data_IF_676223436064
#
_entry.id   IF_676223436064
#
_cell.length_a   1.000
_cell.length_b   1.000
_cell.length_c   1.000
_cell.angle_alpha   90.00
_cell.angle_beta   90.00
_cell.angle_gamma   90.00
#
_symmetry.space_group_name_H-M   'P 1'
#
loop_
_entity.id
_entity.type
_entity.pdbx_description
1 polymer ?
#
# COMPACT_ATOMS: atom_id res chain seq x y z
N UNK A 1 12.99 10.53 12.41
CA UNK A 1 12.51 9.22 12.50
C UNK A 1 11.47 9.34 13.97
N UNK A 2 11.94 9.67 14.61
CA UNK A 2 11.22 9.42 16.21
C UNK A 2 9.95 10.57 16.21
N UNK A 3 9.86 11.43 15.76
CA UNK A 3 9.08 12.35 16.36
C UNK A 3 7.83 12.57 14.99
N UNK A 4 7.85 11.68 13.96
CA UNK A 4 6.91 12.00 12.81
C UNK A 4 5.65 10.70 13.04
N UNK A 5 7.14 9.49 13.69
CA UNK A 5 5.95 7.90 14.13
C UNK A 5 4.62 8.33 15.14
N UNK A 6 5.68 9.23 16.10
CA UNK A 6 4.24 9.46 17.21
C UNK A 6 3.44 10.62 16.75
N UNK A 7 3.73 11.39 16.09
CA UNK A 7 2.79 12.41 15.31
C UNK A 7 1.53 11.91 14.51
N UNK A 8 2.22 10.77 13.10
CA UNK A 8 1.09 10.08 12.16
C UNK A 8 0.97 8.75 12.50
N UNK A 9 1.45 8.27 13.59
CA UNK A 9 0.78 7.12 13.95
C UNK A 9 0.87 6.02 13.33
N UNK A 10 1.35 5.90 12.34
CA UNK A 10 1.93 5.02 11.25
C UNK A 10 3.35 4.27 11.64
N UNK A 11 3.86 3.54 12.57
CA UNK A 11 4.99 2.74 12.63
C UNK A 11 5.10 1.57 11.36
N UNK A 12 4.10 1.44 11.08
CA UNK A 12 5.02 0.16 10.14
C UNK A 12 5.52 0.93 8.46
N UNK A 13 5.26 1.80 8.36
CA UNK A 13 5.75 2.70 7.25
C UNK A 13 7.01 2.29 6.63
N UNK A 14 7.84 2.37 7.78
CA UNK A 14 9.71 2.48 7.93
C UNK A 14 9.76 0.82 6.98
N UNK A 15 8.90 -0.25 7.65
CA UNK A 15 8.83 -1.55 7.45
C UNK A 15 8.92 -1.77 6.46
N UNK A 16 7.57 -0.89 5.82
CA UNK A 16 6.87 -1.33 4.03
C UNK A 16 7.87 -0.82 3.18
N UNK A 17 8.51 0.28 3.44
CA UNK A 17 9.56 0.75 2.60
C UNK A 17 10.76 0.27 2.39
N UNK A 18 11.26 -0.38 3.19
CA UNK A 18 12.12 -1.79 3.01
C UNK A 18 11.63 -2.74 2.36
N UNK A 19 10.68 -3.77 2.61
CA UNK A 19 9.71 -4.82 2.36
C UNK A 19 10.54 -4.44 0.87
N UNK A 20 9.04 -3.10 0.27
CA UNK A 20 9.22 -3.24 -0.72
C UNK A 20 10.87 -3.01 -1.83
N UNK A 21 11.39 -2.03 -1.08
CA UNK A 21 12.74 -1.97 -1.93
C UNK A 21 13.66 -3.05 -2.08
N UNK A 22 13.48 -4.15 -0.89
CA UNK A 22 14.17 -5.14 -1.01
C UNK A 22 13.19 -6.21 -2.26
N UNK A 23 11.97 -6.37 -2.09
CA UNK A 23 11.24 -7.02 -3.20
C UNK A 23 11.66 -6.44 -4.39
N UNK A 24 11.76 -5.39 -4.93
CA UNK A 24 12.36 -4.77 -6.42
C UNK A 24 13.84 -5.07 -6.29
N UNK A 25 14.53 -5.68 -5.73
CA UNK A 25 16.01 -5.63 -5.47
C UNK A 25 16.78 -4.12 -5.96
N UNK A 26 16.22 -2.56 -5.50
CA UNK A 26 16.47 -1.80 -5.01
C UNK A 26 16.74 -1.17 -3.90
N UNK A 27 18.10 -0.29 -3.75
CA UNK A 27 18.48 0.24 -2.35
C UNK A 27 17.41 0.79 -2.27
N UNK A 28 16.03 1.39 -2.46
CA UNK A 28 16.01 2.43 -1.57
C UNK A 28 14.13 2.69 -2.35
N UNK A 29 13.27 3.13 -1.48
CA UNK A 29 12.19 3.34 -1.91
C UNK A 29 11.75 4.81 -2.71
N UNK A 30 11.91 4.27 -3.75
CA UNK A 30 11.49 5.33 -4.92
C UNK A 30 11.10 5.17 -6.00
N UNK A 31 10.25 6.03 -7.03
CA UNK A 31 9.88 5.88 -7.68
C UNK A 31 10.76 5.51 -9.19
N UNK A 32 11.97 6.26 -9.05
CA UNK A 32 13.27 6.03 -9.74
C UNK A 32 14.00 4.64 -9.80
N UNK A 33 14.22 4.62 -8.57
CA UNK A 33 14.88 3.07 -7.91
C UNK A 33 14.06 2.07 -8.16
N UNK A 34 12.54 1.71 -8.59
CA UNK A 34 11.63 0.72 -8.62
C UNK A 34 11.65 0.52 -10.37
N UNK A 35 10.94 1.73 -10.86
CA UNK A 35 10.59 1.16 -12.08
C UNK A 35 11.44 0.63 -12.95
N UNK A 36 12.55 1.09 -13.14
CA UNK A 36 13.70 0.04 -14.15
C UNK A 36 13.23 -0.97 -14.25
N UNK A 37 13.45 -1.67 -13.03
CA UNK A 37 13.29 -3.43 -12.64
C UNK A 37 11.93 -3.94 -12.18
N UNK A 38 10.97 -2.61 -12.45
CA UNK A 38 9.38 -3.50 -11.95
C UNK A 38 9.08 -4.65 -12.75
N UNK A 39 8.88 -4.51 -14.02
CA UNK A 39 9.25 -5.44 -15.25
C UNK A 39 9.54 -6.53 -14.62
N UNK A 40 10.58 -6.53 -14.62
CA UNK A 40 11.68 -7.99 -14.82
C UNK A 40 11.26 -8.60 -13.23
N UNK A 41 11.02 -7.90 -12.38
CA UNK A 41 10.80 -8.22 -11.46
C UNK A 41 9.41 -8.91 -11.22
N UNK A 42 8.38 -8.08 -11.79
CA UNK A 42 6.91 -9.06 -11.67
C UNK A 42 6.88 -10.31 -12.43
N UNK A 43 8.11 -10.34 -13.50
CA UNK A 43 8.17 -11.81 -14.90
C UNK A 43 8.35 -12.75 -13.91
N UNK A 44 9.75 -12.12 -12.90
CA UNK A 44 10.57 -13.34 -12.64
C UNK A 44 9.55 -14.06 -11.58
N UNK A 45 9.00 -13.39 -10.71
CA UNK A 45 7.92 -13.86 -9.25
C UNK A 45 6.79 -15.00 -10.09
N UNK A 46 6.25 -14.06 -11.02
CA UNK A 46 5.49 -15.40 -11.73
C UNK A 46 5.81 -16.47 -12.23
N UNK A 47 7.30 -16.35 -13.39
CA UNK A 47 8.46 -17.62 -13.38
C UNK A 47 8.47 -18.49 -12.17
N UNK A 48 8.94 -17.78 -11.22
CA UNK A 48 9.20 -19.19 -9.97
C UNK A 48 7.90 -19.59 -9.65
N UNK A 49 6.27 -18.45 -9.55
CA UNK A 49 5.18 -19.68 -9.05
C UNK A 49 5.01 -20.48 -10.19
N UNK A 50 5.33 -20.44 -11.31
CA UNK A 50 5.33 -21.45 -12.43
C UNK A 50 5.89 -22.84 -12.37
N UNK A 51 6.94 -22.69 -12.01
CA UNK A 51 7.82 -23.63 -11.75
C UNK A 51 7.76 -24.45 -10.54
N UNK A 52 7.44 -23.56 -9.45
CA UNK A 52 6.99 -24.12 -8.12
C UNK A 52 5.54 -24.89 -8.06
N UNK A 53 4.81 -24.39 -9.13
CA UNK A 53 3.52 -25.19 -8.95
C UNK A 53 3.30 -25.45 -10.25
N UNK A 54 3.63 -26.21 -11.28
CA UNK A 54 3.48 -26.89 -12.70
C UNK A 54 2.11 -26.86 -13.07
N UNK A 55 1.40 -26.16 -13.92
CA UNK A 55 -0.03 -26.62 -14.57
C UNK A 55 -0.23 -28.02 -14.65
N UNK A 56 0.27 -28.96 -14.80
CA UNK A 56 -0.06 -30.35 -15.05
C UNK A 56 -0.45 -30.87 -13.33
N UNK A 57 -0.03 -30.09 -12.42
CA UNK A 57 -0.29 -30.57 -11.10
C UNK A 57 -1.51 -30.35 -10.48
N UNK A 58 -2.31 -29.62 -11.21
CA UNK A 58 -4.08 -29.27 -11.46
C UNK A 58 -4.17 -27.98 -10.35
N UNK A 59 -3.27 -27.91 -9.30
CA UNK A 59 -3.31 -26.98 -8.54
C UNK A 59 -2.94 -25.51 -8.72
N UNK A 60 -2.98 -25.12 -9.91
CA UNK A 60 -2.51 -23.91 -10.37
C UNK A 60 -3.88 -23.35 -11.58
N UNK A 61 -4.21 -22.58 -11.10
CA UNK A 61 -5.25 -21.58 -12.38
C UNK A 61 -4.38 -20.23 -12.90
N UNK A 62 -3.83 -20.14 -13.93
CA UNK A 62 -3.86 -18.68 -14.49
C UNK A 62 -4.56 -18.20 -14.87
N UNK A 63 -5.23 -17.14 -13.92
CA UNK A 63 -6.33 -15.95 -13.68
C UNK A 63 -6.15 -14.81 -14.35
N UNK A 64 -6.48 -13.92 -15.16
CA UNK A 64 -6.55 -12.65 -15.45
C UNK A 64 -7.66 -11.93 -14.73
N UNK A 65 -7.02 -10.65 -14.57
CA UNK A 65 -8.23 -9.75 -14.06
C UNK A 65 -9.47 -9.49 -15.08
N UNK A 66 -10.71 -9.70 -14.82
CA UNK A 66 -11.47 -9.96 -15.76
C UNK A 66 -12.41 -11.00 -15.94
N UNK A 67 -11.83 -12.33 -15.81
CA UNK A 67 -11.97 -13.34 -16.27
C UNK A 67 -13.13 -13.97 -15.79
N UNK A 68 -13.91 -13.06 -14.76
CA UNK A 68 -15.09 -13.44 -14.09
C UNK A 68 -15.26 -14.64 -12.85
N UNK A 69 -16.43 -15.39 -13.27
CA UNK A 69 -16.85 -16.56 -12.02
C UNK A 69 -16.21 -17.91 -12.60
N UNK A 70 -16.62 -17.82 -14.10
CA UNK A 70 -16.48 -19.38 -14.73
C UNK A 70 -15.33 -19.64 -13.92
N UNK A 71 -14.34 -19.75 -14.72
CA UNK A 71 -12.71 -20.21 -14.72
C UNK A 71 -12.31 -20.60 -13.23
N UNK A 72 -13.09 -19.35 -12.35
CA UNK A 72 -12.46 -19.58 -11.02
C UNK A 72 -13.86 -20.78 -9.89
N UNK A 73 -14.47 -20.74 -10.54
CA UNK A 73 -15.71 -21.80 -9.82
C UNK A 73 -15.29 -23.26 -10.57
N UNK A 74 -14.84 -22.96 -11.72
CA UNK A 74 -14.33 -24.33 -12.64
C UNK A 74 -13.44 -25.46 -12.13
N UNK A 75 -12.38 -24.48 -11.56
CA UNK A 75 -10.90 -24.71 -10.91
C UNK A 75 -11.48 -25.33 -9.31
N UNK A 76 -12.52 -24.73 -8.93
CA UNK A 76 -12.36 -24.96 -7.38
C UNK A 76 -13.78 -25.86 -7.33
N UNK A 77 -14.22 -26.49 -8.18
CA UNK A 77 -15.02 -27.36 -7.79
C UNK A 77 -16.80 -26.58 -7.26
N UNK A 78 -16.98 -25.78 -7.88
CA UNK A 78 -18.12 -24.85 -7.19
C UNK A 78 -19.16 -24.17 -8.35
N UNK A 79 -20.03 -23.81 -7.81
CA UNK A 79 -21.16 -23.91 -8.76
C UNK A 79 -21.09 -21.99 -9.09
N UNK A 80 -21.32 -21.77 -9.97
CA UNK A 80 -21.43 -20.35 -10.73
C UNK A 80 -22.47 -19.60 -9.57
N UNK A 81 -22.09 -18.39 -8.91
CA UNK A 81 -23.25 -17.68 -8.32
C UNK A 81 -23.92 -16.98 -9.25
N UNK A 82 -25.24 -16.80 -8.93
CA UNK A 82 -26.64 -15.84 -9.86
C UNK A 82 -25.94 -14.31 -8.82
N UNK A 83 -24.82 -13.66 -9.05
CA UNK A 83 -24.17 -12.18 -8.63
C UNK A 83 -23.24 -11.77 -9.68
N UNK A 84 -23.24 -10.44 -9.81
CA UNK A 84 -22.08 -9.81 -10.71
C UNK A 84 -20.49 -10.40 -10.01
N UNK A 85 -19.67 -10.36 -10.89
CA UNK A 85 -18.29 -10.76 -10.70
C UNK A 85 -17.78 -9.22 -9.88
N UNK A 86 -16.88 -9.24 -8.43
CA UNK A 86 -17.11 -8.47 -7.67
C UNK A 86 -16.06 -6.93 -8.40
N UNK A 87 -16.25 -5.96 -8.07
CA UNK A 87 -15.27 -4.84 -8.67
C UNK A 87 -15.04 -3.85 -7.49
N UNK A 88 -14.36 -4.22 -6.70
CA UNK A 88 -14.49 -3.10 -5.34
C UNK A 88 -13.32 -1.95 -4.85
N UNK A 89 -12.17 -2.43 -5.51
CA UNK A 89 -10.43 -1.80 -5.43
C UNK A 89 -9.93 -1.30 -6.78
N UNK A 90 -10.89 -0.52 -7.50
CA UNK A 90 -10.32 0.59 -8.26
C UNK A 90 -9.49 0.70 -8.12
N UNK A 91 -9.15 1.69 -8.89
CA UNK A 91 -8.03 2.85 -8.56
C UNK A 91 -8.73 4.37 -8.19
N UNK A 92 -9.59 4.44 -8.28
CA UNK A 92 -10.96 5.61 -8.02
C UNK A 92 -10.90 5.54 -6.48
N UNK A 93 -11.55 4.10 -6.21
CA UNK A 93 -12.11 3.68 -5.20
C UNK A 93 -10.74 4.31 -4.05
N UNK A 94 -8.85 3.48 -4.29
CA UNK A 94 -8.32 3.82 -3.41
C UNK A 94 -7.68 4.90 -3.31
N UNK A 95 -7.47 5.94 -4.24
CA UNK A 95 -7.11 7.08 -4.32
C UNK A 95 -8.23 8.05 -3.57
N UNK A 96 -9.46 7.45 -3.40
CA UNK A 96 -10.50 8.92 -2.58
C UNK A 96 -9.61 7.99 -0.80
N UNK A 97 -9.79 6.57 -0.37
CA UNK A 97 -9.43 6.23 0.73
C UNK A 97 -8.11 6.47 1.05
N UNK A 98 -7.05 6.66 0.12
CA UNK A 98 -5.84 7.45 0.40
C UNK A 98 -6.21 8.77 1.03
N UNK A 99 -6.82 9.71 -0.22
CA UNK A 99 -6.85 11.17 0.62
C UNK A 99 -7.89 11.11 1.96
N UNK A 100 -8.74 10.02 1.96
CA UNK A 100 -9.20 10.12 3.31
C UNK A 100 -8.48 10.06 4.42
N UNK A 101 -7.22 9.12 4.49
CA UNK A 101 -6.67 8.83 5.41
C UNK A 101 -5.52 10.17 5.61
N UNK A 102 -5.01 10.47 4.50
CA UNK A 102 -3.84 11.68 4.31
C UNK A 102 -4.73 13.15 5.51
N UNK A 103 -6.07 13.80 5.15
CA UNK A 103 -7.15 14.08 5.96
C UNK A 103 -7.19 13.83 7.46
N UNK A 104 -7.24 13.04 7.52
CA UNK A 104 -7.27 12.05 9.29
C UNK A 104 -5.60 12.19 9.56
N UNK A 105 -4.73 11.97 9.18
CA UNK A 105 -3.96 11.90 9.46
C UNK A 105 -3.01 14.06 10.15
N UNK A 106 -3.85 14.50 8.82
CA UNK A 106 -3.36 16.17 9.17
C UNK A 106 -3.75 16.55 10.21
N UNK A 107 -5.29 16.17 10.74
CA UNK A 107 -6.00 16.65 11.67
C UNK A 107 -5.48 15.95 12.81
N UNK A 108 -4.60 14.52 12.89
CA UNK A 108 -4.63 14.38 14.32
C UNK A 108 -2.89 14.76 14.25
N UNK A 109 -2.33 15.46 13.49
CA UNK A 109 -1.43 16.12 13.58
C UNK A 109 -1.50 17.78 13.98
N UNK A 110 -1.96 18.19 13.27
CA UNK A 110 -2.73 19.66 13.78
C UNK A 110 -3.28 19.53 15.62
N UNK A 111 -4.02 18.43 16.13
CA UNK A 111 -4.36 18.50 17.39
C UNK A 111 -3.42 18.34 17.89
N UNK A 112 -2.13 17.48 17.81
CA UNK A 112 -0.73 16.81 18.82
C UNK A 112 -0.06 18.03 18.71
N UNK A 113 0.32 18.84 17.44
CA UNK A 113 1.65 19.82 17.76
C UNK A 113 1.32 21.03 17.80
N UNK A 114 -0.72 21.66 17.60
CA UNK A 114 -0.85 22.73 17.49
C UNK A 114 -1.09 23.42 18.73
N UNK A 115 -0.99 22.77 20.00
CA UNK A 115 -0.86 23.12 21.05
C UNK A 115 0.33 23.67 21.89
N UNK A 116 1.41 22.35 21.61
CA UNK A 116 2.65 22.66 21.53
C UNK A 116 3.35 24.13 20.92
N UNK A 117 2.89 23.87 19.77
CA UNK A 117 3.57 25.17 19.00
C UNK A 117 3.42 26.84 19.55
N UNK A 118 1.57 26.65 19.62
CA UNK A 118 1.02 28.13 20.29
C UNK A 118 1.64 28.41 21.57
N UNK A 119 2.05 27.00 22.56
CA UNK A 119 3.00 27.97 23.75
C UNK A 119 3.92 28.27 23.43
N UNK A 120 5.16 27.50 22.59
CA UNK A 120 6.50 27.64 21.89
C UNK A 120 6.27 29.86 21.18
N UNK A 121 5.25 29.84 20.07
CA UNK A 121 5.47 30.97 20.44
C UNK A 121 4.63 32.18 20.89
N UNK A 122 4.02 31.77 21.94
CA UNK A 122 3.76 32.51 23.33
C UNK A 122 4.47 33.21 24.07
N UNK A 123 5.40 32.39 24.07
CA UNK A 123 6.83 32.10 25.12
C UNK A 123 7.79 33.20 24.19
N UNK A 124 7.89 32.65 22.90
CA UNK A 124 8.72 33.81 22.19
C UNK A 124 8.66 35.18 21.97
N UNK A 125 7.12 35.33 22.06
CA UNK A 125 6.35 36.78 22.02
C UNK A 125 6.65 37.70 23.06
N UNK A 126 6.37 36.73 24.04
CA UNK A 126 6.61 37.14 25.51
C UNK A 126 8.20 37.94 26.02
N UNK A 127 9.14 37.33 25.40
CA UNK A 127 10.46 36.75 25.83
C UNK A 127 10.93 38.30 24.74
N UNK A 128 10.24 38.57 23.41
CA UNK A 128 10.91 39.22 22.42
C UNK A 128 10.11 41.10 23.17
N UNK A 129 9.53 40.91 24.26
CA UNK A 129 8.12 42.26 24.47
C UNK A 129 8.82 42.19 25.85
N UNK A 130 10.00 41.83 26.43
CA UNK A 130 10.62 42.04 27.98
C UNK A 130 12.28 42.24 27.33
#
# INVERSE_FOLDING_TARGET
>A
QFIGWNILGIRAAHAMKKVHAGFFSANEYSKEAILPRARDTYEEYYRKIREAVPLESGRRLEYAMGDGWEPLCEFLGKDVPDVPFPRVNDRQAHSDGVRARNIEALKNAILKVGPVAALMVSIAVYAWKW
#
